data_IF_751983028740
#
_entry.id   IF_751983028740
#
_cell.length_a   1.000
_cell.length_b   1.000
_cell.length_c   1.000
_cell.angle_alpha   90.00
_cell.angle_beta   90.00
_cell.angle_gamma   90.00
#
_symmetry.space_group_name_H-M   'P 1'
#
loop_
_entity.id
_entity.type
_entity.pdbx_description
1 polymer ?
#
# COMPACT_ATOMS: atom_id res chain seq x y z
N UNK A 1 3.91 17.99 7.72
CA UNK A 1 3.93 16.53 7.11
C UNK A 1 4.17 17.00 5.05
N UNK A 2 5.47 16.13 4.31
CA UNK A 2 5.16 17.24 3.28
C UNK A 2 5.70 15.62 2.33
N UNK A 3 5.03 16.00 1.16
CA UNK A 3 5.48 15.14 -0.46
C UNK A 3 6.32 15.42 -0.54
N UNK A 4 7.68 14.42 -0.92
CA UNK A 4 8.89 14.40 -1.18
C UNK A 4 8.96 14.59 -2.88
N UNK A 5 7.92 13.83 -3.55
CA UNK A 5 8.32 13.93 -4.94
C UNK A 5 6.78 13.45 -5.93
N UNK A 6 6.88 14.40 -6.89
CA UNK A 6 5.54 13.81 -7.64
C UNK A 6 6.51 12.70 -8.86
N UNK A 7 5.95 12.20 -9.78
CA UNK A 7 6.88 10.91 -10.53
C UNK A 7 5.27 10.29 -11.52
N UNK A 8 5.96 10.95 -12.83
CA UNK A 8 4.79 10.41 -14.07
C UNK A 8 5.94 9.07 -14.22
N UNK A 9 5.51 8.28 -14.12
CA UNK A 9 6.51 6.68 -14.60
C UNK A 9 5.73 5.70 -15.18
N UNK A 10 5.87 4.79 -15.93
CA UNK A 10 5.87 4.11 -17.25
C UNK A 10 6.62 2.49 -16.80
N UNK A 11 5.67 1.26 -16.83
CA UNK A 11 6.24 -0.28 -16.99
C UNK A 11 6.93 -0.19 -18.01
N UNK A 12 7.10 0.27 -19.12
CA UNK A 12 7.77 0.42 -20.40
C UNK A 12 9.01 0.99 -20.12
N UNK A 13 9.35 2.42 -20.30
CA UNK A 13 10.20 3.47 -19.97
C UNK A 13 10.46 4.04 -18.74
N UNK A 14 10.00 3.24 -17.46
CA UNK A 14 10.55 3.79 -16.10
C UNK A 14 9.84 5.21 -16.01
N UNK A 15 10.89 6.01 -15.02
CA UNK A 15 10.81 6.82 -14.82
C UNK A 15 10.91 8.07 -16.05
N UNK A 16 10.10 8.61 -16.33
CA UNK A 16 9.49 9.73 -16.84
C UNK A 16 9.48 11.21 -16.89
N UNK A 17 8.98 11.36 -15.51
CA UNK A 17 9.33 13.13 -15.16
C UNK A 17 9.09 13.17 -13.58
N UNK A 18 10.18 13.37 -13.02
CA UNK A 18 10.20 13.45 -11.57
C UNK A 18 10.29 15.08 -11.00
N UNK A 19 9.85 15.50 -9.63
CA UNK A 19 9.94 17.01 -9.53
C UNK A 19 9.30 16.60 -7.44
N UNK A 20 10.25 17.49 -7.22
CA UNK A 20 11.69 17.65 -7.10
C UNK A 20 12.30 16.67 -7.93
N UNK A 21 13.18 16.96 -8.44
CA UNK A 21 14.76 15.80 -8.80
C UNK A 21 14.85 15.40 -7.24
N UNK A 22 15.22 13.79 -7.86
CA UNK A 22 15.70 13.33 -6.62
C UNK A 22 16.75 13.13 -5.84
N UNK A 23 17.58 14.12 -4.92
CA UNK A 23 18.28 14.01 -3.92
C UNK A 23 19.23 12.69 -4.37
N UNK A 24 20.79 13.28 -4.23
CA UNK A 24 21.58 12.04 -4.29
C UNK A 24 22.09 11.31 -3.26
N UNK A 25 22.17 10.05 -3.69
CA UNK A 25 21.80 8.53 -2.65
C UNK A 25 20.69 8.36 -1.54
N UNK A 26 20.57 7.05 -0.14
CA UNK A 26 19.73 7.29 0.18
C UNK A 26 18.88 6.03 -0.07
N UNK A 27 17.91 6.51 -0.86
CA UNK A 27 16.75 5.45 -1.75
C UNK A 27 17.20 5.04 -2.61
N UNK A 28 16.38 3.93 -2.91
CA UNK A 28 16.78 3.52 -4.86
C UNK A 28 15.34 3.39 -5.52
N UNK A 29 15.46 5.14 -5.68
CA UNK A 29 14.46 5.44 -6.56
C UNK A 29 13.80 4.81 -8.22
N UNK A 30 15.24 4.03 -8.72
CA UNK A 30 15.27 3.57 -9.86
C UNK A 30 13.93 1.82 -9.73
N UNK A 31 14.14 2.05 -8.34
CA UNK A 31 13.05 0.59 -8.42
C UNK A 31 11.28 1.26 -8.30
N UNK A 32 11.29 2.07 -8.20
CA UNK A 32 9.75 2.79 -8.31
C UNK A 32 9.00 2.17 -9.37
N UNK A 33 9.10 1.90 -11.11
CA UNK A 33 8.57 1.55 -11.80
C UNK A 33 8.18 0.11 -11.55
N UNK A 34 9.25 -0.56 -10.92
CA UNK A 34 9.29 -1.95 -10.33
C UNK A 34 7.85 -2.57 -9.61
N UNK A 35 7.71 -1.60 -8.69
CA UNK A 35 7.03 -1.55 -7.32
C UNK A 35 5.92 -0.99 -7.54
N UNK A 36 5.54 -0.06 -8.32
CA UNK A 36 4.38 1.01 -8.20
C UNK A 36 3.44 0.39 -9.20
N UNK A 37 3.35 -0.48 -10.39
CA UNK A 37 2.61 -1.15 -11.22
C UNK A 37 2.30 -2.47 -10.33
N UNK A 38 1.23 -2.80 -10.46
CA UNK A 38 0.58 -4.14 -9.34
C UNK A 38 0.32 -5.38 -10.31
N UNK A 39 0.69 -6.52 -10.04
CA UNK A 39 0.06 -7.32 -11.11
C UNK A 39 -1.08 -7.63 -11.52
N UNK A 40 -1.87 -7.06 -10.87
CA UNK A 40 -3.41 -7.08 -10.85
C UNK A 40 -4.06 -5.92 -11.56
N UNK A 41 -5.17 -5.67 -12.04
CA UNK A 41 -5.99 -4.39 -12.87
C UNK A 41 -6.20 -3.63 -11.15
N UNK A 42 -6.30 -2.16 -11.52
CA UNK A 42 -6.68 -1.51 -10.33
C UNK A 42 -6.75 -0.10 -10.40
N UNK A 43 -6.87 0.52 -9.69
CA UNK A 43 -7.03 2.17 -10.10
C UNK A 43 -5.67 2.65 -9.49
N UNK A 44 -5.30 2.54 -8.58
CA UNK A 44 -4.49 2.82 -7.45
C UNK A 44 -3.10 1.59 -6.67
N UNK A 45 -1.69 1.95 -6.11
CA UNK A 45 -1.40 0.63 -5.60
C UNK A 45 -0.34 1.85 -4.58
N UNK A 46 -0.75 1.24 -3.38
CA UNK A 46 0.17 1.79 -2.43
C UNK A 46 1.89 1.47 -2.19
N UNK A 47 3.28 1.66 -2.47
CA UNK A 47 3.99 1.15 -2.25
C UNK A 47 5.37 1.68 -1.22
N UNK A 48 6.27 1.47 -0.93
CA UNK A 48 7.28 1.59 0.23
C UNK A 48 8.75 1.55 -0.85
N UNK A 49 9.42 2.93 -1.07
CA UNK A 49 10.84 2.90 -1.92
C UNK A 49 11.63 2.36 -0.90
N UNK A 50 12.09 1.59 -1.36
CA UNK A 50 13.36 0.50 -0.61
C UNK A 50 14.41 1.36 -0.28
N UNK A 51 15.18 1.05 0.62
CA UNK A 51 16.66 2.33 1.50
C UNK A 51 17.18 1.57 2.27
N UNK A 52 18.63 0.94 1.85
CA UNK A 52 19.46 0.19 2.80
C UNK A 52 20.06 0.96 3.92
N UNK A 53 19.78 2.64 4.18
CA UNK A 53 20.37 3.22 5.51
C UNK A 53 19.17 3.80 6.15
N UNK A 54 18.24 4.15 5.45
CA UNK A 54 17.55 5.80 6.01
C UNK A 54 16.02 4.97 6.65
N UNK A 55 16.11 5.53 7.79
CA UNK A 55 14.93 4.95 8.93
C UNK A 55 14.36 6.26 9.14
N UNK A 56 12.82 7.17 8.96
CA UNK A 56 12.01 5.94 8.37
C UNK A 56 11.49 5.75 6.80
N UNK A 57 10.83 4.66 6.23
CA UNK A 57 10.57 5.18 4.65
C UNK A 57 10.41 5.68 4.33
N UNK A 58 10.51 5.78 2.32
CA UNK A 58 9.32 6.70 2.14
C UNK A 58 8.32 5.72 1.53
N UNK A 59 7.06 6.11 1.68
CA UNK A 59 5.82 5.64 1.24
C UNK A 59 5.57 6.25 -0.43
N UNK A 60 4.75 5.60 -0.91
CA UNK A 60 4.55 6.03 -2.47
C UNK A 60 2.87 5.53 -2.81
N UNK A 61 2.28 6.56 -3.42
CA UNK A 61 1.23 6.01 -3.61
C UNK A 61 0.80 6.33 -5.60
N UNK A 62 0.89 5.30 -5.86
CA UNK A 62 0.77 5.34 -7.59
C UNK A 62 -1.03 5.19 -8.16
N UNK A 63 -0.99 6.34 -9.08
CA UNK A 63 -2.60 6.50 -9.43
C UNK A 63 -2.51 6.00 -10.86
N UNK A 64 -2.86 5.10 -11.02
CA UNK A 64 -2.81 4.39 -13.05
C UNK A 64 -3.53 5.02 -13.52
N UNK A 65 -3.02 5.92 -15.06
CA UNK A 65 -3.93 6.70 -16.08
C UNK A 65 -5.11 5.55 -16.54
N UNK A 66 -6.51 6.09 -16.59
CA UNK A 66 -7.55 4.96 -17.01
C UNK A 66 -8.32 5.69 -18.44
N UNK A 67 -7.09 6.94 -18.83
CA UNK A 67 -8.09 7.31 -19.90
C UNK A 67 -7.06 7.60 -21.40
N UNK A 68 -8.42 7.45 -22.10
CA UNK A 68 -7.73 6.51 -23.60
C UNK A 68 -7.29 7.68 -24.35
N UNK A 69 -5.64 7.28 -25.00
CA UNK A 69 -4.43 7.66 -25.22
C UNK A 69 -4.76 8.48 -26.37
N UNK A 70 -6.13 8.41 -27.10
CA UNK A 70 -6.14 9.12 -27.90
C UNK A 70 -7.38 10.60 -27.88
N UNK A 71 -6.71 11.07 -26.50
CA UNK A 71 -6.94 12.62 -25.95
C UNK A 71 -5.85 13.16 -25.91
N UNK A 72 -4.32 12.57 -26.05
CA UNK A 72 -3.31 13.38 -26.13
C UNK A 72 -3.22 14.20 -27.89
N UNK A 73 -2.60 15.10 -27.55
CA UNK A 73 -1.97 15.97 -29.01
C UNK A 73 -0.84 14.61 -29.59
N UNK A 74 -1.21 14.38 -31.09
CA UNK A 74 0.38 13.63 -31.35
C UNK A 74 1.84 13.94 -30.92
N UNK A 75 2.31 13.08 -30.04
CA UNK A 75 3.66 13.33 -30.60
C UNK A 75 4.71 12.13 -30.06
N UNK A 76 5.84 12.14 -30.09
CA UNK A 76 6.61 11.21 -29.70
C UNK A 76 6.63 10.73 -28.29
N UNK A 77 6.49 11.46 -27.63
CA UNK A 77 6.69 11.47 -26.13
C UNK A 77 4.93 10.58 -25.44
N UNK A 78 4.33 10.47 -26.53
CA UNK A 78 2.97 9.97 -26.28
C UNK A 78 3.11 8.31 -26.09
N UNK A 79 2.30 7.72 -24.70
CA UNK A 79 2.32 6.78 -24.22
C UNK A 79 1.85 5.43 -25.62
N UNK A 80 2.14 4.53 -25.64
CA UNK A 80 1.97 3.23 -26.33
C UNK A 80 0.27 3.03 -26.02
N UNK A 81 -0.08 1.99 -26.65
CA UNK A 81 -1.37 1.49 -26.05
C UNK A 81 -1.10 -0.22 -25.10
N UNK A 82 0.09 -0.63 -25.08
CA UNK A 82 0.52 -1.75 -24.32
C UNK A 82 1.47 -1.03 -23.46
N UNK A 83 1.57 0.10 -22.71
CA UNK A 83 2.01 0.94 -21.94
C UNK A 83 1.53 1.10 -20.86
N UNK A 84 1.78 1.09 -19.43
CA UNK A 84 0.67 1.07 -18.33
C UNK A 84 1.69 3.16 -17.72
N UNK A 85 0.78 3.79 -17.53
CA UNK A 85 1.19 4.61 -17.19
C UNK A 85 0.61 5.28 -15.26
N UNK A 86 1.93 5.07 -14.80
CA UNK A 86 1.44 6.26 -13.16
C UNK A 86 1.90 7.07 -12.78
N UNK A 87 0.87 8.18 -12.59
CA UNK A 87 1.57 9.37 -11.51
C UNK A 87 1.24 8.94 -10.48
N UNK A 88 2.69 9.02 -9.31
CA UNK A 88 3.21 8.56 -8.35
C UNK A 88 3.24 9.58 -7.11
N UNK A 89 3.19 9.57 -6.15
CA UNK A 89 3.47 10.77 -4.99
C UNK A 89 4.17 10.14 -4.38
N UNK A 90 5.02 10.47 -3.73
CA UNK A 90 6.16 10.09 -2.67
C UNK A 90 5.67 10.90 -1.25
N UNK A 91 5.75 10.40 -0.13
CA UNK A 91 6.00 11.05 0.81
C UNK A 91 6.72 10.17 2.29
N UNK A 92 7.39 10.78 2.74
CA UNK A 92 7.83 10.41 4.70
C UNK A 92 6.78 10.21 5.37
N UNK A 93 5.38 10.16 4.95
CA UNK A 93 4.06 10.11 5.72
C UNK A 93 3.43 9.27 5.63
N UNK A 94 2.92 7.90 6.75
CA UNK A 94 2.62 6.66 6.76
C UNK A 94 0.61 7.04 6.94
N UNK A 95 0.80 8.51 6.54
CA UNK A 95 -1.04 8.53 6.33
C UNK A 95 -1.21 8.14 4.91
N UNK A 96 -0.95 7.38 4.15
CA UNK A 96 -1.16 7.67 2.62
C UNK A 96 -2.89 7.33 2.23
N UNK A 97 -3.88 6.83 2.86
CA UNK A 97 -5.04 6.48 2.68
C UNK A 97 -5.84 8.23 2.46
N UNK A 98 -5.28 9.33 3.40
CA UNK A 98 -5.25 10.69 3.65
C UNK A 98 -4.54 11.38 2.25
N UNK A 99 -3.61 10.99 2.09
CA UNK A 99 -2.73 11.66 0.85
C UNK A 99 -3.87 10.80 -0.74
N UNK A 100 -3.95 9.42 -0.76
CA UNK A 100 -4.58 9.37 -2.07
C UNK A 100 -5.98 10.48 -2.14
N UNK A 101 -6.60 10.44 -1.03
CA UNK A 101 -8.11 11.30 -1.04
C UNK A 101 -8.04 12.56 -1.81
N UNK A 102 -6.60 13.12 -1.26
CA UNK A 102 -6.53 14.49 -2.07
C UNK A 102 -5.64 14.63 -3.13
N UNK A 103 -4.78 13.52 -3.67
CA UNK A 103 -3.71 13.19 -4.87
C UNK A 103 -4.54 13.06 -6.03
N UNK A 104 -5.98 11.79 -5.62
CA UNK A 104 -6.65 11.19 -6.36
C UNK A 104 -7.28 12.49 -7.72
N UNK A 105 -8.11 13.28 -7.29
CA UNK A 105 -8.68 14.33 -7.97
C UNK A 105 -7.32 14.92 -8.85
N UNK A 106 -6.25 15.47 -7.82
CA UNK A 106 -5.23 16.14 -8.62
C UNK A 106 -4.87 14.67 -9.81
N UNK A 107 -4.28 13.84 -10.34
CA UNK A 107 -3.94 12.97 -10.85
C UNK A 107 -4.98 13.04 -11.87
N UNK A 108 -6.31 13.01 -11.49
CA UNK A 108 -7.12 12.45 -12.61
C UNK A 108 -7.10 13.89 -13.49
N UNK A 109 -7.15 14.90 -12.86
CA UNK A 109 -7.11 16.03 -13.55
C UNK A 109 -5.54 15.98 -14.46
N UNK A 110 -4.53 15.34 -13.89
CA UNK A 110 -3.15 15.24 -15.07
C UNK A 110 -3.16 14.51 -16.00
N UNK A 111 -4.31 13.49 -15.82
CA UNK A 111 -4.94 12.15 -17.09
C UNK A 111 -5.55 13.29 -18.00
N UNK A 112 -6.75 13.52 -17.37
CA UNK A 112 -7.56 14.48 -18.37
C UNK A 112 -6.87 15.80 -19.35
N UNK A 113 -5.79 16.64 -19.23
CA UNK A 113 -5.69 17.21 -20.20
C UNK A 113 -5.19 16.76 -21.22
N UNK A 114 -4.95 17.49 -22.31
CA UNK A 114 -4.16 16.84 -23.62
C UNK A 114 -2.56 16.72 -24.02
N UNK A 115 -2.04 17.33 -23.06
CA UNK A 115 -0.95 16.91 -23.38
C UNK A 115 0.07 15.91 -22.86
N UNK A 116 0.83 15.01 -22.97
CA UNK A 116 1.18 13.96 -21.72
C UNK A 116 2.43 14.02 -20.68
N UNK A 117 3.09 15.25 -21.92
CA UNK A 117 4.08 15.53 -20.68
C UNK A 117 4.09 16.90 -20.03
N UNK A 118 3.64 17.22 -18.78
CA UNK A 118 3.13 18.74 -18.55
C UNK A 118 3.67 18.98 -17.20
N UNK A 119 4.93 19.67 -17.14
CA UNK A 119 6.22 19.73 -15.86
C UNK A 119 5.13 20.80 -15.53
N UNK A 120 4.60 21.86 -15.63
CA UNK A 120 3.96 23.17 -14.99
C UNK A 120 2.90 22.56 -14.33
N UNK A 121 1.81 21.40 -14.58
CA UNK A 121 0.80 20.91 -13.77
C UNK A 121 1.65 20.28 -12.52
N UNK A 122 2.57 19.12 -12.88
CA UNK A 122 3.14 18.21 -11.94
C UNK A 122 3.58 19.25 -10.53
N UNK A 123 4.41 20.24 -11.04
CA UNK A 123 4.31 21.38 -10.18
C UNK A 123 3.53 22.31 -9.18
N UNK A 124 2.38 22.21 -10.24
CA UNK A 124 1.42 22.51 -9.24
C UNK A 124 0.35 21.70 -8.59
N UNK A 125 0.90 20.64 -9.08
CA UNK A 125 0.17 19.60 -7.97
C UNK A 125 0.62 19.28 -6.65
N UNK A 126 2.44 19.27 -7.16
CA UNK A 126 3.30 19.38 -5.46
C UNK A 126 2.53 20.29 -5.06
N UNK A 127 2.87 21.84 -5.22
CA UNK A 127 2.65 22.65 -4.66
C UNK A 127 1.57 22.57 -3.73
N UNK A 128 0.26 21.70 -4.91
CA UNK A 128 -1.13 22.11 -4.09
C UNK A 128 -0.87 20.93 -2.81
N UNK A 129 -0.46 19.56 -3.11
CA UNK A 129 -0.32 18.81 -1.88
C UNK A 129 0.49 19.08 -0.91
N UNK A 130 1.46 20.18 -0.41
CA UNK A 130 2.20 20.64 0.42
C UNK A 130 1.46 22.19 0.92
N UNK A 131 0.39 22.52 0.11
CA UNK A 131 -0.23 23.19 1.27
C UNK A 131 -0.97 22.91 2.33
N UNK A 132 -0.63 24.15 3.42
CA UNK A 132 -0.96 23.39 4.57
C UNK A 132 -2.44 22.76 5.20
N UNK A 133 -2.21 21.83 5.40
CA UNK A 133 -2.91 20.86 6.18
C UNK A 133 -3.45 21.09 7.28
N UNK A 134 -4.94 22.07 7.63
CA UNK A 134 -5.87 21.49 8.86
C UNK A 134 -5.87 20.57 9.33
N UNK A 135 -5.85 20.14 10.60
CA UNK A 135 -5.36 18.86 10.95
C UNK A 135 -6.49 17.55 10.40
N UNK A 136 -6.15 16.88 9.75
CA UNK A 136 -7.23 15.70 9.02
C UNK A 136 -7.73 15.18 9.92
N UNK A 137 -8.49 14.94 10.21
CA UNK A 137 -9.37 13.45 10.78
C UNK A 137 -8.83 12.07 9.85
N UNK A 138 -7.96 11.42 10.01
CA UNK A 138 -7.42 10.21 9.41
C UNK A 138 -8.84 9.19 9.43
N UNK A 139 -8.85 8.70 7.99
CA UNK A 139 -9.88 8.09 7.68
C UNK A 139 -9.04 6.80 7.30
N UNK A 140 -9.28 5.19 7.78
CA UNK A 140 -7.87 4.24 7.50
C UNK A 140 -9.49 3.27 6.34
N UNK A 141 -8.80 2.77 5.70
CA UNK A 141 -9.85 2.26 5.16
C UNK A 141 -10.60 1.08 5.55
N UNK A 142 -11.59 1.07 4.74
CA UNK A 142 -12.70 0.01 5.48
C UNK A 142 -12.12 -1.27 5.15
N UNK A 143 -12.23 -1.95 6.57
CA UNK A 143 -11.57 -3.27 6.71
C UNK A 143 -12.60 -4.10 6.55
N UNK A 144 -13.59 -4.09 6.72
CA UNK A 144 -14.78 -4.71 5.82
C UNK A 144 -14.64 -5.69 5.03
N UNK A 145 -13.84 -5.28 3.59
CA UNK A 145 -14.04 -6.48 2.02
C UNK A 145 -12.64 -7.56 3.33
N UNK A 146 -11.67 -7.13 4.03
CA UNK A 146 -10.71 -7.68 4.57
C UNK A 146 -11.69 -9.09 5.82
N UNK A 147 -12.03 -8.27 6.38
CA UNK A 147 -12.83 -8.83 7.60
C UNK A 147 -14.12 -10.51 6.71
N UNK A 148 -14.63 -9.18 5.58
CA UNK A 148 -15.45 -10.75 5.10
C UNK A 148 -15.07 -12.02 3.96
N UNK A 149 -13.56 -11.24 3.44
CA UNK A 149 -12.95 -12.53 2.71
C UNK A 149 -12.10 -13.42 3.78
N UNK A 150 -11.63 -12.86 4.47
CA UNK A 150 -10.90 -13.48 5.88
C UNK A 150 -12.31 -14.39 6.34
N UNK A 151 -12.92 -14.67 6.80
CA UNK A 151 -14.13 -14.81 7.52
C UNK A 151 -13.97 -15.45 9.06
N UNK A 152 -13.70 -16.87 9.19
CA UNK A 152 -13.65 -17.42 9.99
C UNK A 152 -11.66 -16.99 10.90
N UNK A 153 -11.28 -16.72 9.51
CA UNK A 153 -9.50 -16.78 10.06
C UNK A 153 -9.21 -15.37 9.87
N UNK A 154 -9.73 -14.54 10.26
CA UNK A 154 -9.76 -13.23 10.83
C UNK A 154 -8.69 -12.95 11.69
N UNK A 155 -9.18 -14.10 13.10
CA UNK A 155 -8.39 -13.95 13.96
C UNK A 155 -7.04 -14.48 13.79
N UNK A 156 -6.99 -16.05 13.29
CA UNK A 156 -6.00 -16.30 12.84
C UNK A 156 -5.00 -15.39 12.27
N UNK A 157 -5.30 -14.57 11.57
CA UNK A 157 -4.39 -13.27 10.99
C UNK A 157 -4.11 -11.88 11.69
N UNK A 158 -4.69 -12.04 12.62
CA UNK A 158 -3.84 -11.15 13.54
C UNK A 158 -3.41 -11.97 14.65
N UNK A 159 -3.61 -12.98 15.29
CA UNK A 159 -2.40 -13.85 16.18
C UNK A 159 -1.03 -13.98 15.44
N UNK A 160 -1.50 -14.49 13.76
CA UNK A 160 0.25 -14.08 12.97
C UNK A 160 0.93 -13.04 12.96
N UNK A 161 0.35 -11.99 13.13
CA UNK A 161 0.31 -10.37 13.28
C UNK A 161 1.54 -10.33 14.07
N UNK A 162 0.83 -10.76 15.45
CA UNK A 162 1.15 -10.57 16.62
C UNK A 162 2.68 -11.51 17.04
N UNK A 163 2.42 -12.71 16.13
CA UNK A 163 3.71 -13.73 16.26
C UNK A 163 4.91 -12.75 15.41
N UNK A 164 4.85 -12.22 14.70
CA UNK A 164 5.72 -11.27 13.76
C UNK A 164 5.84 -12.52 12.23
N UNK A 165 4.67 -12.69 12.04
CA UNK A 165 4.94 -13.34 10.71
C UNK A 165 5.03 -13.18 9.75
N UNK A 166 5.56 -13.48 8.11
CA UNK A 166 5.59 -12.79 7.24
C UNK A 166 3.99 -13.16 6.60
N UNK A 167 3.12 -12.33 6.21
CA UNK A 167 2.44 -12.55 5.73
C UNK A 167 2.48 -11.75 4.07
N UNK A 168 1.91 -12.43 3.69
CA UNK A 168 1.68 -11.99 2.05
C UNK A 168 0.41 -11.39 1.63
N UNK A 169 -0.04 -10.37 1.08
CA UNK A 169 -1.15 -10.58 0.42
C UNK A 169 -1.40 -10.45 -0.98
N UNK A 170 -2.12 -10.99 -1.60
CA UNK A 170 -2.23 -11.70 -3.02
C UNK A 170 -3.52 -11.53 -3.43
N UNK A 171 -4.51 -10.59 -3.43
CA UNK A 171 -5.38 -10.35 -4.40
C UNK A 171 -5.38 -10.20 -5.60
N UNK A 172 -5.62 -11.41 -6.40
CA UNK A 172 -5.74 -10.75 -7.89
C UNK A 172 -7.06 -9.97 -8.35
N UNK A 173 -7.96 -9.37 -8.03
CA UNK A 173 -9.42 -9.30 -8.83
C UNK A 173 -8.82 -7.38 -8.62
N UNK A 174 -8.03 -7.04 -7.65
CA UNK A 174 -7.19 -5.99 -7.40
C UNK A 174 -6.23 -5.42 -6.60
N UNK A 175 -5.36 -4.03 -7.02
CA UNK A 175 -4.82 -3.97 -6.77
C UNK A 175 -4.60 -2.70 -5.29
N UNK A 176 -5.80 -1.76 -5.42
CA UNK A 176 -6.25 -1.10 -4.93
C UNK A 176 -6.83 -1.90 -3.79
N UNK A 177 -7.30 -3.16 -3.85
CA UNK A 177 -7.84 -4.04 -2.81
C UNK A 177 -6.97 -4.57 -1.71
N UNK A 178 -5.70 -5.17 -2.16
CA UNK A 178 -4.61 -5.62 -1.82
C UNK A 178 -3.75 -4.48 -0.71
N UNK A 179 -3.74 -2.88 -1.59
CA UNK A 179 -3.25 -2.13 -0.77
C UNK A 179 -4.24 -1.49 0.51
N UNK A 180 -5.14 -1.36 0.29
CA UNK A 180 -6.20 -1.23 1.63
C UNK A 180 -6.52 -2.16 2.44
N UNK A 181 -6.46 -3.79 2.15
CA UNK A 181 -6.06 -4.87 2.93
C UNK A 181 -4.67 -4.91 4.00
N UNK A 182 -3.61 -4.30 3.48
CA UNK A 182 -2.34 -4.19 3.47
C UNK A 182 -2.76 -3.55 4.73
N UNK A 183 -2.99 -2.01 4.39
CA UNK A 183 -3.40 -0.61 5.45
C UNK A 183 -4.34 -1.33 6.73
N UNK A 184 -5.22 -2.11 6.79
CA UNK A 184 -6.30 -2.67 7.49
C UNK A 184 -5.70 -3.60 8.51
N UNK A 185 -4.55 -4.24 7.62
CA UNK A 185 -3.96 -5.71 8.53
C UNK A 185 -2.62 -4.70 9.72
N UNK A 186 -2.48 -3.56 9.08
CA UNK A 186 -1.28 -2.82 9.45
C UNK A 186 -2.03 -2.45 10.47
N UNK A 187 -2.94 -1.63 10.89
CA UNK A 187 -3.98 -1.11 11.67
C UNK A 187 -4.49 -1.84 12.93
N UNK A 188 -4.57 -3.24 12.69
CA UNK A 188 -4.49 -4.11 13.74
C UNK A 188 -3.12 -4.44 14.99
N UNK A 189 -2.19 -3.40 14.62
CA UNK A 189 -1.23 -3.39 15.24
C UNK A 189 -0.91 -2.26 15.81
N UNK A 190 -1.21 -1.78 16.97
CA UNK A 190 -0.83 -0.32 17.84
C UNK A 190 0.92 -0.21 17.75
N UNK A 191 1.01 0.89 17.00
CA UNK A 191 2.66 1.79 16.59
C UNK A 191 2.98 1.05 15.22
N UNK A 192 2.40 0.53 14.42
CA UNK A 192 2.54 -0.10 13.21
C UNK A 192 2.90 0.75 11.81
N UNK A 193 1.34 2.02 11.93
CA UNK A 193 1.73 2.64 11.08
C UNK A 193 1.48 4.05 11.73
N UNK A 194 0.93 4.26 12.94
CA UNK A 194 1.15 5.53 13.95
C UNK A 194 1.54 5.06 15.28
N UNK A 195 2.23 6.27 15.81
CA UNK A 195 2.73 6.27 17.53
C UNK A 195 1.43 5.91 18.26
N UNK A 196 0.96 4.73 18.94
CA UNK A 196 0.79 4.43 19.83
C UNK A 196 -0.27 5.84 20.62
N UNK A 197 -1.59 6.07 20.75
CA UNK A 197 -1.67 6.84 22.02
C UNK A 197 -1.67 6.74 23.34
N UNK A 198 -1.86 7.99 24.00
CA UNK A 198 -0.93 8.15 25.02
C UNK A 198 -1.50 6.69 26.49
N UNK A 199 -2.85 6.23 25.93
CA UNK A 199 -3.66 5.30 26.61
C UNK A 199 -3.56 4.34 26.02
N UNK A 200 -2.89 3.70 24.75
CA UNK A 200 -2.13 2.87 24.74
C UNK A 200 -0.71 2.49 24.67
N UNK A 201 -0.27 3.37 25.48
CA UNK A 201 1.26 3.89 26.09
C UNK A 201 0.82 3.03 27.40
N UNK A 202 0.01 3.41 28.05
CA UNK A 202 -0.21 3.36 29.67
C UNK A 202 -0.44 2.18 29.90
N UNK A 203 -0.58 1.55 28.72
CA UNK A 203 -1.78 -0.11 29.23
C UNK A 203 -0.28 -1.25 28.86
N UNK A 204 0.76 -0.17 28.50
CA UNK A 204 2.28 -1.05 27.65
C UNK A 204 1.92 -1.18 26.14
N UNK A 205 1.56 -0.87 25.32
CA UNK A 205 2.06 -0.88 23.88
C UNK A 205 3.04 0.24 23.73
N UNK A 206 4.13 -0.02 23.78
CA UNK A 206 5.50 0.17 23.57
C UNK A 206 5.39 0.66 21.97
N UNK A 207 5.31 1.74 21.72
CA UNK A 207 5.71 1.91 20.13
C UNK A 207 6.93 1.64 19.87
N UNK A 208 7.09 0.25 19.23
CA UNK A 208 8.04 0.10 18.20
C UNK A 208 7.70 0.35 17.06
N UNK A 209 8.66 1.07 16.24
CA UNK A 209 8.70 2.07 14.95
C UNK A 209 8.45 0.73 14.25
N UNK A 210 7.82 0.11 14.05
CA UNK A 210 7.42 -1.27 13.50
C UNK A 210 7.77 -0.92 12.02
N UNK A 211 8.35 -1.51 11.14
CA UNK A 211 8.43 -1.10 9.83
C UNK A 211 7.76 -1.27 8.72
N UNK A 212 6.37 -0.73 8.50
CA UNK A 212 5.13 -0.96 7.67
C UNK A 212 5.36 -0.91 6.60
N UNK A 213 5.76 -2.32 5.68
CA UNK A 213 5.42 -1.89 4.25
C UNK A 213 4.59 -2.37 3.57
N UNK A 214 4.24 -1.66 2.46
CA UNK A 214 2.84 -1.62 2.08
C UNK A 214 3.30 -2.76 0.21
N UNK A 215 3.96 -2.36 -0.53
CA UNK A 215 4.36 -3.72 -1.23
C UNK A 215 5.83 -2.93 -1.63
N UNK A 216 6.62 -4.52 -1.78
CA UNK A 216 8.05 -4.60 -2.07
C UNK A 216 7.86 -5.53 -2.63
N UNK A 217 9.01 -5.60 -4.46
CA UNK A 217 9.92 -7.12 -4.73
C UNK A 217 10.66 -7.95 -3.48
N UNK A 218 10.14 -9.33 -4.29
CA UNK A 218 10.77 -10.07 -2.83
C UNK A 218 12.24 -9.87 -2.99
N UNK A 219 12.82 -9.69 -3.98
CA UNK A 219 14.12 -9.20 -4.30
C UNK A 219 15.15 -8.43 -3.58
N UNK A 220 14.19 -7.57 -2.90
CA UNK A 220 13.91 -6.72 -2.16
C UNK A 220 13.61 -6.78 -0.67
N UNK A 221 13.37 -7.35 -0.55
CA UNK A 221 12.03 -7.91 1.47
C UNK A 221 13.57 -8.71 2.07
N UNK A 222 14.68 -8.79 1.71
CA UNK A 222 15.85 -9.72 2.18
C UNK A 222 16.14 -8.12 2.93
N UNK A 223 16.55 -7.20 2.13
CA UNK A 223 17.14 -6.08 2.39
C UNK A 223 16.43 -4.97 3.70
N UNK A 224 15.25 -5.40 3.57
CA UNK A 224 14.60 -4.87 4.64
C UNK A 224 14.22 -5.90 5.95
N UNK A 225 14.97 -5.54 7.20
CA UNK A 225 15.12 -6.59 8.39
C UNK A 225 13.37 -6.80 9.26
N UNK A 226 12.34 -6.23 8.86
CA UNK A 226 11.26 -6.20 9.58
C UNK A 226 9.81 -5.72 8.97
N UNK A 227 9.88 -6.45 8.05
CA UNK A 227 8.48 -6.76 7.04
C UNK A 227 7.38 -7.87 7.47
N UNK A 228 6.89 -7.48 8.34
CA UNK A 228 5.57 -8.44 8.55
C UNK A 228 4.43 -8.76 7.42
N UNK A 229 4.09 -7.51 7.03
CA UNK A 229 2.89 -7.25 6.04
C UNK A 229 3.65 -6.99 4.57
N UNK A 230 3.17 -7.72 3.65
CA UNK A 230 3.52 -6.75 2.16
C UNK A 230 2.91 -7.78 1.42
N UNK A 231 2.43 -6.78 0.17
CA UNK A 231 1.56 -7.00 -1.25
C UNK A 231 2.63 -7.53 -2.21
N UNK A 232 1.72 -9.12 -2.21
CA UNK A 232 2.89 -9.81 -3.69
C UNK A 232 2.49 -9.83 -4.86
N UNK A 233 3.60 -8.93 -5.72
CA UNK A 233 2.79 -8.60 -6.81
C UNK A 233 3.59 -9.39 -7.87
N UNK A 234 4.18 -10.47 -7.93
CA UNK A 234 4.36 -11.37 -8.94
C UNK A 234 4.09 -13.02 -8.98
N UNK A 235 4.03 -13.84 -9.70
CA UNK A 235 3.60 -15.28 -9.53
C UNK A 235 4.68 -16.03 -8.89
N UNK A 236 5.62 -15.60 -8.57
CA UNK A 236 6.71 -16.30 -8.23
C UNK A 236 6.07 -16.66 -6.13
N UNK A 237 5.35 -15.93 -5.71
CA UNK A 237 5.25 -16.14 -4.54
C UNK A 237 3.93 -17.18 -4.24
N UNK A 238 4.30 -18.19 -5.45
CA UNK A 238 3.81 -19.23 -5.78
C UNK A 238 4.46 -20.64 -4.88
N UNK A 239 5.73 -20.17 -4.81
CA UNK A 239 7.06 -21.20 -4.30
C UNK A 239 8.14 -20.80 -3.28
N UNK A 240 7.61 -20.48 -1.86
CA UNK A 240 8.86 -20.22 -1.07
C UNK A 240 8.58 -20.80 0.74
N UNK A 241 9.27 -21.41 0.38
CA UNK A 241 9.29 -21.88 2.39
C UNK A 241 9.47 -20.38 3.19
N UNK A 242 9.32 -19.84 3.37
CA UNK A 242 9.57 -18.46 4.07
C UNK A 242 8.31 -17.58 4.13
N UNK A 243 7.39 -17.26 3.36
CA UNK A 243 6.37 -16.97 3.80
C UNK A 243 4.95 -17.33 4.91
N UNK A 244 4.78 -17.48 6.05
CA UNK A 244 4.03 -17.79 6.88
C UNK A 244 2.69 -17.92 6.63
N UNK A 245 2.00 -16.94 5.51
CA UNK A 245 0.36 -16.56 5.54
C UNK A 245 0.36 -16.00 4.34
N UNK A 246 -0.71 -16.46 3.79
CA UNK A 246 -1.13 -15.61 2.17
C UNK A 246 -2.12 -15.62 2.33
N UNK A 247 -2.74 -14.42 2.27
CA UNK A 247 -4.14 -13.79 2.11
C UNK A 247 -4.84 -13.25 0.83
N UNK A 248 -5.49 -13.84 -0.11
CA UNK A 248 -6.41 -13.91 -1.25
C UNK A 248 -7.69 -13.86 -1.48
N UNK A 249 -8.43 -13.38 -2.65
CA UNK A 249 -9.55 -13.18 -2.43
C UNK A 249 -10.66 -14.60 -2.08
N UNK A 250 -9.67 -15.92 -1.91
CA UNK A 250 -10.78 -16.78 -1.31
C UNK A 250 -10.37 -16.95 0.45
N UNK A 251 -9.69 -16.15 0.76
CA UNK A 251 -9.09 -16.42 2.12
C UNK A 251 -7.69 -16.17 2.42
N UNK A 252 -7.43 -17.29 3.76
CA UNK A 252 -6.17 -17.14 4.15
C UNK A 252 -5.57 -18.29 4.26
N UNK A 253 -4.72 -18.72 4.01
CA UNK A 253 -4.19 -20.00 3.80
C UNK A 253 -2.70 -19.71 4.66
N UNK A 254 -2.20 -20.99 5.13
CA UNK A 254 -1.01 -20.83 6.62
C UNK A 254 -0.46 -22.12 6.45
N UNK A 255 0.98 -21.76 6.16
CA UNK A 255 2.00 -22.30 6.00
C UNK A 255 1.77 -24.01 7.33
N UNK A 256 1.88 -25.06 6.88
CA UNK A 256 1.79 -26.03 7.77
C UNK A 256 2.50 -25.70 9.16
N UNK A 257 3.59 -25.36 9.60
CA UNK A 257 4.23 -25.00 10.71
C UNK A 257 3.37 -24.48 11.66
N UNK A 258 2.63 -23.55 11.24
CA UNK A 258 1.87 -22.55 12.23
C UNK A 258 0.38 -23.31 12.49
N UNK A 259 0.04 -23.73 11.74
CA UNK A 259 -1.61 -25.06 12.07
C UNK A 259 -1.28 -25.05 13.13
N UNK A 260 -0.35 -25.89 14.08
CA UNK A 260 -0.24 -26.38 15.05
C UNK A 260 -0.28 -25.68 16.34
N UNK A 261 -0.10 -24.44 16.16
CA UNK A 261 0.22 -23.09 16.84
C UNK A 261 -0.81 -22.56 17.21
N UNK A 262 -2.29 -22.00 16.18
CA UNK A 262 -2.96 -21.57 16.00
C UNK A 262 -3.98 -21.64 16.17
N UNK A 263 -4.03 -22.81 17.01
CA UNK A 263 -5.60 -23.60 17.84
C UNK A 263 -6.83 -22.85 18.01
N UNK A 264 -7.46 -22.26 17.74
CA UNK A 264 -8.40 -21.33 18.03
C UNK A 264 -9.43 -22.37 18.91
N UNK A 265 -9.34 -21.62 20.50
CA UNK A 265 -10.11 -21.72 21.55
C UNK A 265 -11.60 -21.28 21.78
N UNK A 266 -12.28 -21.07 22.40
CA UNK A 266 -13.86 -20.92 22.19
C UNK A 266 -13.65 -19.20 22.12
N UNK A 267 -12.95 -18.61 23.15
CA UNK A 267 -12.82 -17.49 23.16
C UNK A 267 -12.94 -16.59 21.80
N UNK A 268 -11.44 -17.06 20.90
CA UNK A 268 -11.40 -16.98 19.58
C UNK A 268 -12.97 -16.85 18.85
N UNK A 269 -13.59 -18.10 18.65
CA UNK A 269 -14.80 -18.31 18.25
C UNK A 269 -15.95 -17.16 17.87
N UNK A 270 -15.84 -16.55 19.98
CA UNK A 270 -16.93 -15.66 20.23
C UNK A 270 -16.48 -14.30 19.77
N UNK A 271 -15.52 -13.91 19.68
CA UNK A 271 -14.64 -12.83 19.28
C UNK A 271 -14.34 -12.70 18.06
N UNK A 272 -14.28 -13.79 16.78
CA UNK A 272 -14.33 -13.94 15.12
C UNK A 272 -16.34 -13.72 14.87
N UNK A 273 -17.32 -14.43 15.73
CA UNK A 273 -18.31 -14.39 15.29
C UNK A 273 -19.10 -12.53 15.86
N UNK A 274 -18.08 -12.03 16.42
CA UNK A 274 -18.98 -10.50 17.06
C UNK A 274 -18.21 -9.85 16.04
N UNK A 275 -17.05 -10.02 15.63
CA UNK A 275 -16.71 -9.67 14.53
C UNK A 275 -16.93 -9.21 13.08
N UNK A 276 -17.49 -10.42 12.41
CA UNK A 276 -17.98 -10.80 11.65
C UNK A 276 -19.53 -10.07 11.65
N UNK A 277 -20.30 -10.47 12.85
CA UNK A 277 -21.65 -9.59 12.80
C UNK A 277 -21.59 -7.95 12.65
N UNK A 278 -20.58 -7.40 13.20
CA UNK A 278 -20.41 -6.17 13.26
C UNK A 278 -19.92 -5.52 11.50
N UNK A 279 -18.71 -6.42 10.92
CA UNK A 279 -18.46 -6.06 9.62
C UNK A 279 -19.87 -6.38 8.54
N UNK A 280 -20.39 -7.28 8.71
CA UNK A 280 -21.66 -7.28 8.09
C UNK A 280 -22.73 -6.13 8.56
N UNK A 281 -22.82 -5.57 9.46
CA UNK A 281 -24.33 -4.31 9.78
C UNK A 281 -23.62 -3.12 9.47
N UNK A 282 -22.44 -2.97 8.87
CA UNK A 282 -21.65 -1.85 8.11
C UNK A 282 -21.44 -1.63 6.90
N UNK A 283 -21.94 -2.94 6.30
CA UNK A 283 -22.20 -2.96 4.80
C UNK A 283 -23.65 -3.14 4.24
N UNK A 284 -24.60 -2.87 5.06
CA UNK A 284 -25.93 -2.35 4.87
C UNK A 284 -26.35 -1.11 5.36
N UNK A 285 -25.71 -0.30 5.39
CA UNK A 285 -25.86 1.03 5.29
C UNK A 285 -25.68 1.91 3.73
#
# INVERSE_FOLDING_TARGET
MTVNHIILCSDKRGIIITYPLFPEGGYNYNSIPHICFGDCPGKYNYFTVPCFSINPPLYGIAWFNKYNYSQYLPGPENPREDEQIALCMITSSPYLHLFLQRFKPLADLYFIQNLFINNSLIQAIFKTLNCSMNDPIYTLPDPCSLINTCGKDILLLIKMLLLKCKICVNNKVSSDINSEWILALLSFIPGALFPATDKLKSIGFVTQTKQSILHCPLSELELIESVEVFGGTHPIFREMAEIDCVVTEKGVTVNGKYKKLLGLTKADKTFTQQLLNASHSMNCL
#
